data_IF_505002414385
#
_entry.id   IF_505002414385
#
_cell.length_a   1.000
_cell.length_b   1.000
_cell.length_c   1.000
_cell.angle_alpha   90.00
_cell.angle_beta   90.00
_cell.angle_gamma   90.00
#
_symmetry.space_group_name_H-M   'P 1'
#
loop_
_entity.id
_entity.type
_entity.pdbx_description
1 polymer ?
#
# COMPACT_ATOMS: atom_id res chain seq x y z
N UNK A 1 25.06 -7.56 20.07
CA UNK A 1 24.40 -7.30 18.84
C UNK A 1 22.65 -7.93 18.76
N UNK A 2 22.20 -6.84 19.25
CA UNK A 2 20.33 -7.16 19.47
C UNK A 2 20.06 -8.01 17.62
N UNK A 3 19.47 -9.21 17.87
CA UNK A 3 18.68 -9.90 17.19
C UNK A 3 17.30 -9.01 16.95
N UNK A 4 17.48 -8.61 15.92
CA UNK A 4 16.29 -8.28 14.82
C UNK A 4 14.61 -9.32 14.98
N UNK A 5 14.10 -9.05 15.63
CA UNK A 5 12.88 -9.73 15.66
C UNK A 5 12.68 -9.16 14.75
N UNK A 6 12.64 -10.12 13.54
CA UNK A 6 11.46 -9.46 12.12
C UNK A 6 10.32 -10.42 12.60
N UNK A 7 9.31 -9.78 13.58
CA UNK A 7 7.94 -10.54 14.12
C UNK A 7 7.38 -9.63 13.21
N UNK A 8 6.98 -8.71 11.97
CA UNK A 8 6.48 -7.96 11.14
C UNK A 8 5.46 -9.09 10.06
N UNK A 9 4.14 -8.83 10.40
CA UNK A 9 2.78 -9.26 9.39
C UNK A 9 3.45 -9.72 8.43
N UNK A 10 3.87 -11.40 7.97
CA UNK A 10 3.83 -11.78 7.02
C UNK A 10 3.15 -11.61 5.59
N UNK A 11 4.57 -10.51 4.72
CA UNK A 11 5.12 -10.95 3.47
C UNK A 11 4.09 -9.58 2.18
N UNK A 12 4.95 -8.46 2.96
CA UNK A 12 5.41 -7.50 2.06
C UNK A 12 6.30 -7.44 1.17
N UNK A 13 6.34 -7.12 -0.35
CA UNK A 13 7.24 -7.04 -1.12
C UNK A 13 8.48 -6.33 -0.72
N UNK A 14 8.75 -5.40 -0.17
CA UNK A 14 9.52 -4.52 0.60
C UNK A 14 8.75 -3.52 2.01
N UNK A 15 10.05 -3.08 2.49
CA UNK A 15 9.41 -2.96 4.09
C UNK A 15 8.40 -1.61 3.83
N UNK A 16 7.24 -1.59 4.90
CA UNK A 16 6.70 -0.59 5.04
C UNK A 16 6.86 1.00 4.69
N UNK A 17 8.28 1.23 5.30
CA UNK A 17 8.44 2.43 5.36
C UNK A 17 9.13 2.98 3.84
N UNK A 18 9.61 1.72 3.18
CA UNK A 18 10.10 2.37 1.80
C UNK A 18 8.56 2.73 1.01
N UNK A 19 7.44 1.76 1.24
CA UNK A 19 5.94 2.82 0.62
C UNK A 19 5.59 4.12 1.06
N UNK A 20 6.00 4.26 2.68
CA UNK A 20 5.75 5.36 3.20
C UNK A 20 6.69 6.89 2.49
N UNK A 21 7.68 6.42 2.66
CA UNK A 21 8.96 7.26 2.34
C UNK A 21 8.41 7.85 0.82
N UNK A 22 8.55 6.69 -0.19
CA UNK A 22 8.00 7.04 -1.71
C UNK A 22 6.78 7.85 -1.96
N UNK A 23 5.88 7.23 -0.49
CA UNK A 23 4.67 8.94 -0.82
C UNK A 23 3.43 7.79 -1.72
N UNK A 24 3.42 6.51 -1.63
CA UNK A 24 2.81 5.74 -2.63
C UNK A 24 0.82 5.85 -1.86
N UNK A 25 0.81 5.94 -0.69
CA UNK A 25 0.12 5.98 0.15
C UNK A 25 -0.78 7.32 -0.38
N UNK A 26 -0.65 8.32 -0.75
CA UNK A 26 -0.84 9.65 -0.48
C UNK A 26 -1.69 9.76 -2.25
N UNK A 27 -3.26 9.58 -1.73
CA UNK A 27 -4.05 9.95 -2.88
C UNK A 27 -4.28 11.16 -3.08
N UNK A 28 -5.45 11.61 -4.08
CA UNK A 28 -6.04 13.02 -4.56
C UNK A 28 -7.47 13.19 -3.61
N UNK A 29 -7.78 14.55 -3.84
CA UNK A 29 -8.98 14.53 -3.19
C UNK A 29 -10.55 14.43 -3.72
N UNK A 30 -10.06 14.08 -5.38
CA UNK A 30 -11.03 13.33 -5.82
C UNK A 30 -11.53 11.91 -6.23
N UNK A 31 -11.91 11.22 -5.77
CA UNK A 31 -12.32 9.77 -5.96
C UNK A 31 -13.51 9.57 -6.57
N UNK A 32 -13.03 8.27 -7.20
CA UNK A 32 -14.20 7.48 -8.21
C UNK A 32 -14.90 6.54 -7.13
N UNK A 33 -16.06 5.84 -7.91
CA UNK A 33 -16.94 5.24 -7.03
C UNK A 33 -16.26 3.51 -7.24
N UNK A 34 -15.29 3.13 -8.44
CA UNK A 34 -14.26 2.34 -8.17
C UNK A 34 -13.25 1.74 -7.65
N UNK A 35 -12.50 3.34 -7.07
CA UNK A 35 -11.63 3.09 -6.26
C UNK A 35 -11.80 3.49 -4.29
N UNK A 36 -13.35 2.97 -4.41
CA UNK A 36 -13.58 2.95 -2.75
C UNK A 36 -13.24 1.73 -2.02
N UNK A 37 -12.64 0.64 -2.90
CA UNK A 37 -11.96 -0.26 -1.96
C UNK A 37 -10.79 -0.44 -1.87
N UNK A 38 -10.11 0.86 -2.36
CA UNK A 38 -8.60 0.70 -2.29
C UNK A 38 -8.36 2.09 -1.24
N UNK A 39 -9.23 2.98 -0.80
CA UNK A 39 -8.98 4.18 0.35
C UNK A 39 -8.69 3.23 1.96
N UNK A 40 -7.94 3.30 2.32
CA UNK A 40 -7.91 3.03 3.98
C UNK A 40 -8.53 4.12 4.72
N UNK A 41 -8.36 5.43 4.67
CA UNK A 41 -8.81 6.66 5.44
C UNK A 41 -8.93 8.00 4.84
N UNK A 42 -9.52 8.87 4.73
CA UNK A 42 -9.75 10.31 4.30
C UNK A 42 -8.55 11.15 5.16
N UNK A 43 -7.48 12.25 5.15
CA UNK A 43 -7.14 12.84 6.43
C UNK A 43 -7.66 14.23 6.24
N UNK A 44 -7.43 14.65 7.40
CA UNK A 44 -7.80 16.07 7.83
C UNK A 44 -7.99 16.97 6.16
N UNK A 45 -7.03 17.19 5.33
CA UNK A 45 -6.73 17.70 4.23
C UNK A 45 -7.47 17.41 3.43
N UNK A 46 -8.49 16.60 3.51
CA UNK A 46 -9.50 15.89 2.48
C UNK A 46 -9.11 14.95 1.36
N UNK A 47 -7.67 14.43 2.00
CA UNK A 47 -6.83 13.75 0.65
C UNK A 47 -7.13 12.02 1.08
N UNK A 48 -7.10 11.55 -0.05
CA UNK A 48 -7.75 10.33 0.49
C UNK A 48 -6.59 9.17 0.69
N UNK A 49 -6.19 8.72 1.57
CA UNK A 49 -5.00 7.54 2.07
C UNK A 49 -5.27 6.33 1.27
N UNK A 50 -4.67 5.54 0.64
CA UNK A 50 -4.41 4.18 -0.05
C UNK A 50 -4.10 3.18 0.76
N UNK A 51 -4.68 2.42 0.98
CA UNK A 51 -3.89 0.64 1.79
C UNK A 51 -3.04 0.19 0.72
N UNK A 52 -1.74 0.40 1.67
CA UNK A 52 -0.48 -0.21 0.94
C UNK A 52 -0.75 -1.60 1.23
N UNK A 53 -1.77 -2.79 1.68
CA UNK A 53 -1.57 -4.12 1.78
C UNK A 53 -2.17 -4.30 0.38
N UNK A 54 -3.59 -3.79 0.01
CA UNK A 54 -3.94 -4.13 -1.03
C UNK A 54 -2.98 -3.69 -2.09
N UNK A 55 -2.39 -2.51 -2.25
CA UNK A 55 -0.95 -2.03 -3.70
C UNK A 55 -0.45 -2.87 -3.88
N UNK A 56 0.10 -3.85 -2.47
CA UNK A 56 0.94 -4.75 -2.71
C UNK A 56 0.28 -6.34 -3.42
N UNK A 57 -0.56 -6.68 -2.67
CA UNK A 57 -1.61 -8.16 -3.23
C UNK A 57 -1.69 -7.45 -5.07
N UNK A 58 -2.42 -6.57 -5.25
CA UNK A 58 -2.36 -6.23 -6.37
C UNK A 58 -1.23 -6.35 -7.48
N UNK A 59 0.19 -5.34 -6.95
CA UNK A 59 1.43 -5.76 -7.70
C UNK A 59 1.79 -7.12 -8.16
N UNK A 60 1.76 -7.91 -6.78
CA UNK A 60 2.02 -9.12 -7.10
C UNK A 60 1.27 -10.08 -8.22
N UNK A 61 -0.34 -10.04 -8.05
CA UNK A 61 -1.00 -10.44 -9.03
C UNK A 61 -0.51 -9.50 -10.51
N UNK A 62 -0.45 -8.51 -10.49
CA UNK A 62 0.06 -8.32 -11.63
C UNK A 62 1.53 -8.75 -12.53
N UNK A 63 2.17 -8.67 -11.64
CA UNK A 63 3.95 -9.32 -11.80
C UNK A 63 3.30 -11.21 -12.33
N UNK A 64 2.33 -11.54 -11.84
CA UNK A 64 2.07 -13.05 -12.09
C UNK A 64 1.70 -12.98 -13.92
N UNK A 65 0.56 -11.92 -13.97
CA UNK A 65 -0.18 -12.03 -14.81
C UNK A 65 1.00 -11.49 -16.37
N UNK A 66 1.87 -10.77 -15.99
CA UNK A 66 2.92 -10.23 -17.02
C UNK A 66 3.84 -11.48 -17.46
N UNK A 67 3.77 -11.87 -16.25
CA UNK A 67 5.29 -13.39 -16.86
C UNK A 67 4.58 -14.49 -17.43
N UNK A 68 3.53 -14.33 -18.04
CA UNK A 68 2.78 -15.11 -18.65
C UNK A 68 3.16 -15.15 -20.37
#
# INVERSE_FOLDING_TARGET
>A
MQEEEQSGVQGLLVPEDVYLTSGVHIGTQQKSADMKPFIYKVRIDGLYVLDIKKTDTRIREAAKFLAR
#
